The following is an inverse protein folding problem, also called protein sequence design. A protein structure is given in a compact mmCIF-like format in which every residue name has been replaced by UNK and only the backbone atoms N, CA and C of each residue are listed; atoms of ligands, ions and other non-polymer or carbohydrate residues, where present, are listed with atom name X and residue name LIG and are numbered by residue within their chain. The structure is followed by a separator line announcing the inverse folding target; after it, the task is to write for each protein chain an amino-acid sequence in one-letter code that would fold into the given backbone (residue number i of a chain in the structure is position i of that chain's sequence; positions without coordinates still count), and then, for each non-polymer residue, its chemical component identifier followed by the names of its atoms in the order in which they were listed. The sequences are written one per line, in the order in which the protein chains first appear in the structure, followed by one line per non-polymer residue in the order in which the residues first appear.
data_IF_306554827056
#
_entry.id   IF_306554827056
#
_cell.length_a   1.000
_cell.length_b   1.000
_cell.length_c   1.000
_cell.angle_alpha   90.00
_cell.angle_beta   90.00
_cell.angle_gamma   90.00
#
_symmetry.space_group_name_H-M   'P 1'
#
loop_
_entity.id
_entity.type
_entity.pdbx_description
1 polymer ?
#
# COMPACT_ATOMS: atom_id res chain seq x y z
N UNK A 1 -43.05 3.30 25.34
CA UNK A 1 -42.91 4.47 25.59
C UNK A 1 -42.32 5.02 27.18
N UNK A 2 -42.98 5.17 27.88
CA UNK A 2 -42.70 5.58 29.26
C UNK A 2 -41.92 4.20 30.19
N UNK A 3 -42.03 3.15 29.82
CA UNK A 3 -41.59 1.77 30.65
C UNK A 3 -40.37 1.56 29.67
N UNK A 4 -40.06 1.56 28.73
CA UNK A 4 -38.81 1.75 27.95
C UNK A 4 -37.73 2.56 28.36
N UNK A 5 -38.27 4.28 28.71
CA UNK A 5 -37.65 5.52 29.29
C UNK A 5 -36.61 4.91 30.07
N UNK A 6 -37.55 4.36 31.22
CA UNK A 6 -36.91 4.29 32.36
C UNK A 6 -36.01 3.12 32.58
N UNK A 7 -35.98 1.89 31.96
CA UNK A 7 -34.68 0.70 31.69
C UNK A 7 -33.78 1.66 30.86
N UNK A 8 -33.84 1.53 30.03
CA UNK A 8 -32.80 2.63 29.52
C UNK A 8 -32.00 3.21 30.16
N UNK A 9 -32.14 4.42 31.47
CA UNK A 9 -31.79 5.22 31.77
C UNK A 9 -31.42 4.23 33.06
N UNK A 10 -31.44 3.26 33.58
CA UNK A 10 -31.00 2.32 34.64
C UNK A 10 -30.13 1.49 33.66
N UNK A 11 -30.06 1.02 32.50
CA UNK A 11 -29.03 0.61 31.99
C UNK A 11 -27.87 1.20 31.82
N UNK A 12 -28.19 2.64 31.00
CA UNK A 12 -27.18 3.73 31.17
C UNK A 12 -26.10 4.06 32.35
N UNK A 13 -27.51 4.12 33.79
CA UNK A 13 -26.45 4.60 35.11
C UNK A 13 -25.17 3.22 35.05
N UNK A 14 -25.93 1.90 35.15
CA UNK A 14 -25.10 0.89 35.33
C UNK A 14 -24.16 0.71 34.47
N UNK A 15 -23.78 1.02 33.31
CA UNK A 15 -22.84 1.20 32.22
C UNK A 15 -21.62 2.07 32.62
N UNK A 16 -22.04 3.22 32.85
CA UNK A 16 -21.68 4.28 33.29
C UNK A 16 -20.78 4.07 34.70
N UNK A 17 -21.03 3.49 35.65
CA UNK A 17 -20.93 3.13 36.56
C UNK A 17 -19.67 2.31 36.63
N UNK A 18 -19.65 0.88 35.67
CA UNK A 18 -19.17 -0.02 35.49
C UNK A 18 -17.60 0.61 34.78
N UNK A 19 -18.01 1.59 33.84
CA UNK A 19 -16.89 2.21 32.88
C UNK A 19 -16.18 3.53 34.28
N UNK A 20 -16.50 3.76 35.30
CA UNK A 20 -16.78 4.81 36.12
C UNK A 20 -15.03 3.54 36.98
N UNK A 21 -15.48 2.42 37.14
CA UNK A 21 -14.35 1.20 37.69
C UNK A 21 -13.57 0.49 37.57
N UNK A 22 -13.79 0.86 36.04
CA UNK A 22 -12.46 0.29 35.23
C UNK A 22 -11.12 1.60 34.81
N UNK A 23 -11.37 2.51 34.87
CA UNK A 23 -10.63 4.01 34.93
C UNK A 23 -9.82 4.03 36.21
N UNK A 24 -8.58 4.48 36.12
CA UNK A 24 -8.02 4.82 37.31
C UNK A 24 -8.53 6.65 37.51
N UNK A 25 -8.21 7.16 38.77
CA UNK A 25 -8.75 8.04 39.93
C UNK A 25 -8.89 9.51 38.78
N UNK A 26 -7.81 9.36 38.19
CA UNK A 26 -7.18 10.70 37.16
C UNK A 26 -7.93 10.77 35.72
N UNK A 27 -8.08 9.81 35.34
CA UNK A 27 -8.78 9.24 34.33
C UNK A 27 -10.72 9.22 33.94
N UNK A 28 -10.99 9.43 35.61
CA UNK A 28 -12.69 9.80 35.72
C UNK A 28 -13.06 11.46 35.64
N UNK A 29 -13.27 11.68 34.38
CA UNK A 29 -13.48 13.12 34.11
C UNK A 29 -15.15 13.32 34.26
N UNK A 30 -15.44 14.50 34.92
CA UNK A 30 -17.07 14.73 35.20
C UNK A 30 -18.02 14.62 33.79
N UNK A 31 -17.39 14.75 32.44
CA UNK A 31 -18.51 14.51 31.20
C UNK A 31 -19.17 12.64 31.18
N UNK A 32 -17.91 11.94 31.99
CA UNK A 32 -18.43 10.83 32.14
C UNK A 32 -19.50 10.00 32.86
N UNK A 33 -19.75 11.55 33.81
CA UNK A 33 -21.32 11.05 34.37
C UNK A 33 -22.66 11.40 33.45
N UNK A 34 -21.93 12.19 32.30
CA UNK A 34 -23.17 12.92 31.62
C UNK A 34 -23.57 11.96 30.17
N UNK A 35 -23.36 10.54 29.81
CA UNK A 35 -23.36 10.34 28.64
C UNK A 35 -24.28 10.69 27.94
N UNK A 36 -24.12 11.39 26.48
CA UNK A 36 -24.83 11.89 25.18
C UNK A 36 -25.47 10.16 24.93
N UNK A 37 -26.95 10.54 24.77
CA UNK A 37 -27.52 9.61 24.13
C UNK A 37 -27.86 9.95 22.56
N UNK A 38 -27.87 9.00 21.66
CA UNK A 38 -27.96 9.25 20.10
C UNK A 38 -29.63 8.57 20.24
N UNK A 39 -30.62 9.00 18.73
CA UNK A 39 -31.31 7.85 18.76
C UNK A 39 -31.20 7.33 17.46
N UNK A 40 -30.46 7.14 16.84
CA UNK A 40 -29.95 6.26 15.68
C UNK A 40 -28.59 6.14 15.94
N UNK A 41 -28.29 5.18 15.15
CA UNK A 41 -26.84 4.77 14.72
C UNK A 41 -26.29 6.02 14.13
N UNK A 42 -26.87 6.65 13.15
CA UNK A 42 -26.11 7.43 12.11
C UNK A 42 -25.46 8.88 12.76
N UNK A 43 -26.83 9.14 13.78
CA UNK A 43 -26.14 10.58 14.59
C UNK A 43 -25.51 10.15 15.83
N UNK A 44 -24.97 9.10 15.92
CA UNK A 44 -23.69 8.69 16.90
C UNK A 44 -22.74 8.67 16.00
N UNK A 45 -22.85 8.27 14.75
CA UNK A 45 -21.58 8.03 14.03
C UNK A 45 -21.17 9.56 13.20
N UNK A 46 -22.21 10.10 13.15
CA UNK A 46 -21.57 11.89 12.91
C UNK A 46 -20.75 12.26 13.99
N UNK A 47 -21.55 12.21 15.25
CA UNK A 47 -20.98 12.54 16.49
C UNK A 47 -19.44 11.93 17.03
N UNK A 48 -19.55 10.78 16.67
CA UNK A 48 -18.06 10.12 16.81
C UNK A 48 -16.82 10.89 15.83
N UNK A 49 -17.67 11.21 14.60
CA UNK A 49 -16.37 11.98 13.60
C UNK A 49 -16.28 13.07 13.86
N UNK A 50 -17.12 14.00 13.76
CA UNK A 50 -16.93 15.78 14.73
C UNK A 50 -16.09 15.23 15.44
N UNK A 51 -16.09 14.31 16.83
CA UNK A 51 -14.74 14.21 17.53
C UNK A 51 -13.23 13.87 17.16
N UNK A 52 -13.40 12.84 15.99
CA UNK A 52 -12.36 12.90 15.17
C UNK A 52 -12.10 13.84 14.11
N UNK A 53 -12.75 14.76 13.89
CA UNK A 53 -12.86 15.85 13.29
C UNK A 53 -12.85 15.90 11.70
N UNK A 54 -13.60 14.67 11.65
CA UNK A 54 -14.83 14.68 10.62
C UNK A 54 -16.01 14.69 10.23
N UNK A 55 -16.16 15.92 9.21
CA UNK A 55 -17.66 16.34 9.52
C UNK A 55 -18.93 16.02 8.24
N UNK A 56 -19.80 15.74 8.80
CA UNK A 56 -20.60 14.95 7.91
C UNK A 56 -20.81 15.72 6.11
N UNK A 57 -20.10 16.56 5.81
CA UNK A 57 -20.05 17.64 4.88
C UNK A 57 -18.35 16.80 4.17
N UNK A 58 -17.99 16.74 5.15
CA UNK A 58 -16.53 16.26 4.60
C UNK A 58 -16.70 14.61 3.88
N UNK A 59 -17.55 13.83 4.68
CA UNK A 59 -17.75 12.36 4.04
C UNK A 59 -18.84 12.77 2.94
N UNK A 60 -20.10 13.54 2.44
CA UNK A 60 -21.03 13.69 1.65
C UNK A 60 -19.77 13.99 0.62
N UNK A 61 -18.75 15.16 0.42
CA UNK A 61 -17.65 15.62 -0.22
C UNK A 61 -16.79 14.02 -0.72
N UNK A 62 -16.34 13.20 0.06
CA UNK A 62 -15.46 12.02 -0.34
C UNK A 62 -16.64 11.36 -0.79
N UNK A 63 -17.82 11.01 -0.61
CA UNK A 63 -18.87 10.19 -1.41
C UNK A 63 -19.14 10.78 -2.64
N UNK A 64 -19.09 12.04 -3.20
CA UNK A 64 -19.21 12.78 -4.19
C UNK A 64 -18.14 13.02 -5.61
N UNK A 65 -16.73 12.88 -4.59
CA UNK A 65 -15.49 12.44 -5.21
C UNK A 65 -15.19 10.85 -5.67
N UNK A 66 -15.87 10.24 -5.17
CA UNK A 66 -15.64 9.06 -5.31
C UNK A 66 -16.73 8.69 -6.45
N UNK A 67 -18.04 8.87 -6.06
CA UNK A 67 -19.00 8.92 -7.72
C UNK A 67 -18.43 9.74 -8.78
N UNK A 68 -17.66 11.12 -8.46
CA UNK A 68 -17.18 11.51 -9.45
C UNK A 68 -15.75 10.61 -10.52
N UNK A 69 -15.44 9.98 -9.58
CA UNK A 69 -14.07 9.10 -10.02
C UNK A 69 -14.83 8.33 -10.92
N UNK A 70 -15.16 7.25 -10.46
CA UNK A 70 -16.57 6.33 -11.38
C UNK A 70 -16.79 6.83 -12.72
N UNK A 71 -17.49 8.06 -12.93
CA UNK A 71 -17.88 8.72 -13.75
C UNK A 71 -16.44 8.77 -14.86
N UNK A 72 -15.21 9.33 -14.51
CA UNK A 72 -14.58 10.34 -15.04
C UNK A 72 -13.24 8.99 -15.55
N UNK A 73 -13.15 7.75 -14.97
CA UNK A 73 -12.71 6.83 -15.35
C UNK A 73 -13.28 6.35 -16.86
N UNK A 74 -15.04 6.12 -16.86
CA UNK A 74 -14.96 5.62 -18.22
C UNK A 74 -14.63 6.35 -19.34
N UNK A 75 -14.43 7.76 -19.09
CA UNK A 75 -14.39 9.02 -19.68
C UNK A 75 -12.57 8.97 -20.21
N UNK A 76 -12.09 8.23 -19.55
CA UNK A 76 -10.62 8.58 -19.24
C UNK A 76 -9.98 8.60 -20.95
N UNK A 77 -10.22 7.90 -22.00
CA UNK A 77 -9.56 7.76 -23.32
C UNK A 77 -10.23 8.94 -24.13
N UNK A 78 -11.34 9.75 -23.74
CA UNK A 78 -12.08 10.45 -24.59
C UNK A 78 -11.66 11.85 -23.72
N UNK A 79 -10.89 12.62 -24.17
CA UNK A 79 -10.19 13.84 -23.83
C UNK A 79 -11.63 15.24 -23.35
N UNK A 80 -12.32 14.73 -24.79
CA UNK A 80 -12.94 16.37 -25.14
C UNK A 80 -14.19 15.94 -23.94
N UNK A 81 -14.62 14.82 -23.83
CA UNK A 81 -15.92 13.96 -22.85
C UNK A 81 -15.38 14.04 -21.28
N UNK A 82 -14.47 14.00 -21.06
CA UNK A 82 -13.80 14.33 -19.96
C UNK A 82 -13.85 16.19 -19.21
N UNK A 83 -13.16 16.85 -20.47
CA UNK A 83 -13.59 18.76 -20.42
C UNK A 83 -14.61 19.11 -19.97
N UNK A 84 -15.87 18.36 -20.47
CA UNK A 84 -17.06 18.35 -20.81
C UNK A 84 -17.94 18.37 -19.47
N UNK A 85 -17.70 17.02 -18.83
CA UNK A 85 -17.45 16.26 -17.36
C UNK A 85 -16.70 17.03 -16.25
N UNK A 86 -15.97 17.67 -16.68
CA UNK A 86 -15.48 18.39 -15.58
C UNK A 86 -15.62 19.54 -14.85
N UNK A 87 -16.57 20.50 -16.01
CA UNK A 87 -16.89 21.66 -16.26
C UNK A 87 -18.03 21.81 -15.22
N UNK A 88 -18.85 21.10 -14.57
CA UNK A 88 -19.98 21.34 -13.54
C UNK A 88 -19.02 20.93 -12.29
N UNK A 89 -18.26 19.79 -12.18
CA UNK A 89 -17.57 19.10 -10.89
C UNK A 89 -16.15 19.60 -11.08
N UNK A 90 -15.63 20.87 -11.41
CA UNK A 90 -14.23 21.13 -11.39
C UNK A 90 -14.27 21.69 -9.49
N UNK A 91 -15.32 21.96 -8.37
CA UNK A 91 -14.44 22.11 -7.30
C UNK A 91 -14.04 20.79 -6.48
N UNK A 92 -14.64 19.38 -7.16
CA UNK A 92 -14.78 18.23 -6.87
C UNK A 92 -13.47 17.62 -6.74
N UNK A 93 -12.62 18.21 -7.62
CA UNK A 93 -10.93 17.80 -8.21
C UNK A 93 -10.10 18.35 -7.65
N UNK A 94 -10.21 18.28 -6.88
CA UNK A 94 -8.50 18.73 -5.51
C UNK A 94 -7.86 17.59 -4.98
N UNK A 95 -6.68 18.81 -4.43
CA UNK A 95 -5.79 17.41 -3.98
C UNK A 95 -6.02 16.62 -3.33
N UNK A 96 -7.10 16.13 -2.45
CA UNK A 96 -7.78 14.94 -1.90
C UNK A 96 -8.32 14.24 -2.68
N UNK A 97 -8.73 14.62 -3.65
CA UNK A 97 -9.30 13.73 -5.23
C UNK A 97 -7.92 13.01 -5.53
N UNK A 98 -6.80 13.91 -5.91
CA UNK A 98 -5.86 13.09 -6.06
C UNK A 98 -4.87 12.19 -5.38
N UNK A 99 -5.33 12.40 -4.06
CA UNK A 99 -4.45 11.29 -2.69
C UNK A 99 -5.41 10.60 -3.15
N UNK A 100 -6.44 10.19 -3.27
CA UNK A 100 -7.81 9.17 -3.09
C UNK A 100 -7.58 8.55 -4.68
N UNK A 101 -7.27 9.19 -5.69
CA UNK A 101 -6.93 8.01 -7.32
C UNK A 101 -5.14 7.68 -6.70
N UNK A 102 -4.17 8.03 -6.29
CA UNK A 102 -3.09 7.86 -5.45
C UNK A 102 -3.19 6.38 -5.21
N UNK A 103 -3.99 6.33 -4.25
CA UNK A 103 -3.99 5.75 -3.43
C UNK A 103 -4.55 4.11 -4.28
N UNK A 104 -5.39 4.68 -4.74
CA UNK A 104 -6.15 3.36 -5.34
C UNK A 104 -5.19 2.67 -6.76
N UNK A 105 -4.56 3.92 -7.28
CA UNK A 105 -3.40 3.52 -8.40
C UNK A 105 -2.21 2.70 -7.05
N UNK A 106 -1.73 3.19 -5.75
CA UNK A 106 -0.76 1.91 -5.28
C UNK A 106 -1.14 0.68 -4.68
N UNK A 107 -2.67 0.58 -4.36
CA UNK A 107 -3.37 -0.70 -4.45
C UNK A 107 -3.49 -1.58 -5.39
N UNK A 108 -3.68 -1.04 -6.32
CA UNK A 108 -3.61 -1.51 -7.84
C UNK A 108 -2.67 -2.55 -8.24
N UNK A 109 -1.24 -2.06 -7.56
CA UNK A 109 -0.15 -2.39 -8.00
C UNK A 109 -0.03 -2.54 -9.55
N UNK A 110 0.15 -3.97 -10.13
CA UNK A 110 0.45 -4.43 -11.76
C UNK A 110 -1.22 -5.08 -11.91
N UNK A 111 -1.98 -4.50 -11.79
CA UNK A 111 -3.32 -4.69 -12.22
C UNK A 111 -3.66 -4.43 -13.50
N UNK A 112 -3.43 -4.93 -14.63
CA UNK A 112 -3.95 -4.72 -15.96
C UNK A 112 -5.40 -3.39 -16.03
N UNK A 113 -6.01 -3.88 -15.23
CA UNK A 113 -7.99 -2.79 -14.89
C UNK A 113 -7.16 -1.25 -13.98
N UNK A 114 -5.86 -0.89 -13.95
CA UNK A 114 -5.40 0.09 -13.58
C UNK A 114 -4.98 1.09 -14.89
N UNK A 115 -4.84 0.63 -16.14
CA UNK A 115 -4.59 1.46 -17.03
C UNK A 115 -5.64 2.78 -17.09
N UNK A 116 -7.17 2.74 -17.28
CA UNK A 116 -7.65 4.07 -16.93
C UNK A 116 -7.96 4.70 -15.72
N UNK A 117 -7.13 4.20 -14.88
CA UNK A 117 -7.28 5.11 -14.16
C UNK A 117 -5.57 6.22 -14.09
N UNK A 118 -4.51 5.58 -14.46
CA UNK A 118 -3.35 6.26 -14.86
C UNK A 118 -3.62 7.26 -15.75
N UNK A 119 -4.35 6.61 -16.51
CA UNK A 119 -4.87 7.81 -18.44
C UNK A 119 -5.64 8.89 -17.70
N UNK A 120 -6.20 8.85 -17.07
CA UNK A 120 -7.13 10.06 -16.23
C UNK A 120 -6.72 10.36 -15.14
N UNK A 121 -5.77 9.85 -14.58
CA UNK A 121 -4.98 10.52 -13.57
C UNK A 121 -3.96 11.94 -14.56
N UNK A 122 -3.23 10.95 -15.51
CA UNK A 122 -2.41 12.15 -16.26
C UNK A 122 -3.69 13.38 -16.63
N UNK A 123 -4.56 13.00 -17.69
CA UNK A 123 -5.51 13.84 -18.12
C UNK A 123 -5.96 15.31 -16.98
N UNK A 124 -6.27 14.74 -15.61
CA UNK A 124 -6.61 15.47 -14.76
C UNK A 124 -5.26 16.20 -14.34
N UNK A 125 -4.17 15.74 -14.45
CA UNK A 125 -2.98 17.11 -14.09
C UNK A 125 -3.07 17.60 -14.75
N UNK A 126 -3.17 17.34 -16.41
CA UNK A 126 -3.18 18.58 -17.36
C UNK A 126 -4.14 19.58 -17.38
N UNK A 127 -5.59 19.28 -16.74
CA UNK A 127 -6.64 19.67 -17.15
C UNK A 127 -7.28 20.56 -15.88
N UNK A 128 -6.54 20.42 -14.74
CA UNK A 128 -7.37 21.21 -13.58
C UNK A 128 -6.40 21.65 -12.78
N UNK A 129 -6.24 22.46 -12.33
CA UNK A 129 -5.93 23.85 -11.24
C UNK A 129 -4.76 22.79 -10.17
N UNK A 130 -5.82 22.10 -9.74
CA UNK A 130 -5.42 21.63 -8.39
C UNK A 130 -4.52 20.00 -9.35
N UNK A 131 -4.41 19.70 -10.45
CA UNK A 131 -3.43 18.75 -11.26
C UNK A 131 -2.46 19.64 -11.21
N UNK A 132 -2.24 21.05 -11.32
CA UNK A 132 -0.84 21.93 -11.82
C UNK A 132 -0.20 21.65 -10.48
N UNK A 133 -0.78 21.95 -9.18
CA UNK A 133 -0.17 22.13 -7.68
C UNK A 133 0.72 20.90 -7.57
N UNK A 134 -0.30 19.73 -8.06
CA UNK A 134 0.28 18.49 -8.18
C UNK A 134 1.57 18.18 -8.84
N UNK A 135 1.28 18.31 -9.83
CA UNK A 135 2.14 18.42 -10.61
C UNK A 135 3.89 19.33 -10.59
N UNK A 136 3.69 20.12 -9.55
CA UNK A 136 4.89 20.91 -9.51
C UNK A 136 5.24 20.76 -8.34
N UNK A 137 4.44 20.17 -6.88
CA UNK A 137 4.91 19.38 -6.08
C UNK A 137 5.36 17.93 -6.40
N UNK A 138 5.11 17.48 -7.61
CA UNK A 138 5.75 15.79 -7.79
C UNK A 138 7.16 16.29 -8.59
N UNK A 139 7.56 17.95 -9.10
CA UNK A 139 8.55 18.37 -9.67
C UNK A 139 9.39 18.50 -8.26
N UNK A 140 9.25 19.57 -7.62
CA UNK A 140 9.51 19.79 -6.50
C UNK A 140 10.37 18.36 -5.84
N UNK A 141 9.69 17.31 -5.56
CA UNK A 141 9.96 16.17 -5.01
C UNK A 141 11.38 15.30 -5.24
N UNK A 142 11.03 15.29 -6.63
CA UNK A 142 11.70 14.83 -7.84
C UNK A 142 13.43 15.47 -7.43
N UNK A 143 13.51 16.89 -7.83
CA UNK A 143 14.38 17.55 -7.54
C UNK A 143 15.43 17.14 -6.53
N UNK A 144 14.37 17.27 -5.38
CA UNK A 144 15.03 16.85 -3.89
C UNK A 144 15.53 15.37 -3.86
N UNK A 145 14.88 14.40 -4.65
CA UNK A 145 15.44 12.96 -4.55
C UNK A 145 16.90 12.68 -5.45
N UNK A 146 16.85 13.95 -6.77
CA UNK A 146 17.83 13.59 -7.59
C UNK A 146 19.07 14.43 -6.47
N UNK A 147 19.17 14.93 -5.74
CA UNK A 147 20.23 15.40 -5.26
C UNK A 147 20.55 14.02 -4.34
N UNK A 148 19.88 13.30 -3.63
CA UNK A 148 20.90 11.66 -3.35
C UNK A 148 21.08 10.81 -4.15
N UNK A 149 22.58 10.95 -3.81
CA UNK A 149 23.44 10.06 -4.48
C UNK A 149 24.27 9.02 -3.85
N UNK A 150 24.86 8.09 -4.38
CA UNK A 150 25.98 6.90 -3.67
C UNK A 150 27.15 7.07 -2.26
N UNK A 151 26.94 8.64 -2.67
CA UNK A 151 27.72 9.10 -1.27
C UNK A 151 26.93 9.46 -0.47
N UNK A 152 25.93 10.38 -0.29
CA UNK A 152 24.94 10.87 0.50
C UNK A 152 25.09 10.55 1.73
N UNK A 153 25.11 11.21 2.63
CA UNK A 153 25.37 10.59 4.15
C UNK A 153 23.90 10.40 5.01
N UNK A 154 23.69 9.88 5.33
CA UNK A 154 22.28 9.74 6.67
C UNK A 154 22.02 11.19 7.27
N UNK A 155 23.00 11.95 7.46
CA UNK A 155 22.75 13.71 7.63
C UNK A 155 22.16 14.48 6.32
N UNK A 156 22.55 14.15 5.33
CA UNK A 156 22.17 14.64 3.88
C UNK A 156 20.99 14.42 3.47
N UNK A 157 20.44 13.09 4.06
CA UNK A 157 19.26 13.06 3.46
C UNK A 157 18.12 13.26 4.23
N UNK A 158 18.60 13.56 5.85
CA UNK A 158 17.59 14.53 6.68
C UNK A 158 17.50 15.61 6.76
N UNK A 159 18.63 16.53 5.93
CA UNK A 159 18.74 17.80 5.40
C UNK A 159 17.54 18.34 4.60
N UNK A 160 17.77 17.51 3.35
CA UNK A 160 16.98 17.07 2.15
C UNK A 160 15.30 17.06 2.75
N UNK A 161 14.84 16.05 3.73
CA UNK A 161 13.79 16.07 4.55
C UNK A 161 13.05 17.06 5.17
N UNK A 162 13.90 17.53 5.92
CA UNK A 162 13.70 19.06 7.16
C UNK A 162 13.55 20.02 5.73
N UNK A 163 14.36 20.21 4.77
CA UNK A 163 14.32 21.42 3.94
C UNK A 163 12.93 21.38 3.35
N UNK A 164 12.46 19.93 2.75
CA UNK A 164 10.99 19.42 2.25
C UNK A 164 9.53 19.98 3.07
N UNK A 165 9.94 19.46 4.29
CA UNK A 165 8.87 19.54 5.67
C UNK A 165 9.10 20.72 5.67
N UNK A 166 10.20 21.71 5.75
CA UNK A 166 9.60 22.98 6.39
C UNK A 166 9.73 24.37 5.05
N UNK A 167 9.01 23.37 3.99
CA UNK A 167 9.12 24.54 2.52
C UNK A 167 7.25 25.15 3.39
N UNK A 168 7.51 26.58 2.16
CA UNK A 168 6.65 27.37 3.11
C UNK A 168 5.10 27.20 2.76
N UNK A 169 4.94 26.60 1.11
CA UNK A 169 4.05 26.20 0.43
C UNK A 169 3.43 24.44 0.60
N UNK A 170 4.26 23.68 0.90
CA UNK A 170 4.17 22.38 0.07
C UNK A 170 4.85 21.44 1.67
N UNK A 171 5.04 22.16 2.66
CA UNK A 171 5.64 21.30 3.34
C UNK A 171 5.63 19.74 3.98
N UNK A 172 4.15 20.14 4.84
CA UNK A 172 3.28 18.39 5.45
C UNK A 172 3.45 17.62 4.10
N UNK A 173 3.31 17.70 2.32
CA UNK A 173 2.71 16.99 1.63
C UNK A 173 3.81 16.91 0.67
N UNK A 174 5.13 17.62 0.80
CA UNK A 174 6.21 17.78 0.04
C UNK A 174 7.06 16.78 0.54
N UNK A 175 6.94 16.84 1.95
CA UNK A 175 8.02 15.96 3.14
C UNK A 175 7.67 14.59 3.53
N UNK A 176 5.84 14.33 3.29
CA UNK A 176 5.26 13.08 3.54
C UNK A 176 5.48 12.50 2.56
N UNK A 177 6.01 12.75 1.02
CA UNK A 177 5.96 12.22 -0.52
C UNK A 177 7.49 12.02 -0.26
N UNK A 178 8.56 12.47 0.25
CA UNK A 178 9.92 12.06 0.73
C UNK A 178 10.09 10.91 1.90
N UNK A 179 9.36 11.13 2.52
CA UNK A 179 9.14 10.47 3.92
C UNK A 179 9.05 8.60 3.07
N UNK A 180 7.97 8.60 2.36
CA UNK A 180 7.20 7.02 1.70
C UNK A 180 8.77 7.18 0.73
N UNK A 181 9.24 7.77 -0.13
CA UNK A 181 10.18 7.03 -0.75
C UNK A 181 11.63 6.88 -0.02
N UNK A 182 11.70 7.56 0.95
CA UNK A 182 13.32 7.32 1.35
C UNK A 182 12.93 6.59 2.66
N UNK A 183 11.59 5.27 2.93
CA UNK A 183 11.78 4.56 4.07
C UNK A 183 12.56 3.97 4.36
N UNK A 184 13.54 3.40 3.88
CA UNK A 184 14.40 2.72 3.77
C UNK A 184 15.73 3.03 4.69
N UNK A 185 15.84 4.44 4.41
CA UNK A 185 16.52 5.94 5.01
C UNK A 185 16.58 5.92 6.77
N UNK A 186 15.02 6.03 6.45
CA UNK A 186 14.52 5.76 8.07
C UNK A 186 14.75 5.10 9.69
N UNK A 187 15.77 4.22 9.75
CA UNK A 187 15.98 3.99 10.85
C UNK A 187 16.17 4.54 12.31
N UNK A 188 16.67 4.06 13.52
CA UNK A 188 16.26 4.67 14.54
C UNK A 188 17.69 5.59 15.19
N UNK A 189 18.86 5.29 14.30
CA UNK A 189 19.82 6.91 14.16
C UNK A 189 19.14 8.04 13.42
N UNK A 190 18.58 7.73 12.41
CA UNK A 190 17.74 9.06 11.66
C UNK A 190 16.87 9.88 12.70
N UNK A 191 16.11 9.45 13.74
CA UNK A 191 15.32 10.01 14.50
C UNK A 191 16.42 10.48 15.64
N UNK A 192 17.36 9.60 16.04
CA UNK A 192 18.51 10.45 16.73
C UNK A 192 19.30 11.75 16.29
N UNK A 193 19.15 11.76 14.99
CA UNK A 193 19.83 12.81 14.43
C UNK A 193 19.16 14.05 14.34
N UNK A 194 17.57 13.80 13.68
CA UNK A 194 16.09 14.64 13.96
C UNK A 194 16.39 14.91 15.42
N UNK A 195 16.53 14.42 16.52
CA UNK A 195 16.44 14.56 17.76
C UNK A 195 17.01 15.86 18.40
N UNK A 196 18.83 15.82 17.69
CA UNK A 196 19.87 16.90 17.62
C UNK A 196 19.70 18.09 17.32
N UNK A 197 18.91 17.92 15.65
CA UNK A 197 18.30 19.11 14.78
C UNK A 197 16.99 19.83 15.54
N UNK A 198 16.37 19.05 16.05
CA UNK A 198 15.29 19.62 17.54
C UNK A 198 15.58 20.65 18.74
N UNK A 199 16.87 19.72 19.25
CA UNK A 199 17.52 20.58 20.21
C UNK A 199 18.20 21.79 19.75
N UNK A 200 18.32 21.62 18.55
CA UNK A 200 19.48 23.16 17.77
C UNK A 200 18.22 24.43 17.72
N UNK A 201 17.30 24.06 17.33
CA UNK A 201 16.02 24.61 16.54
C UNK A 201 15.52 25.64 17.82
N UNK A 202 14.95 26.56 17.04
CA UNK A 202 14.00 27.35 18.35
C UNK A 202 13.07 27.78 17.34
N UNK A 203 11.69 28.23 18.40
CA UNK A 203 10.78 29.19 17.32
C UNK A 203 9.61 27.82 16.98
N UNK A 204 9.38 28.55 15.59
CA UNK A 204 8.25 28.11 14.65
C UNK A 204 9.18 26.77 14.18
N UNK A 205 10.32 26.39 13.37
CA UNK A 205 11.61 25.70 13.42
C UNK A 205 11.23 24.58 13.92
N UNK A 206 11.83 24.81 15.64
CA UNK A 206 11.33 23.75 16.30
C UNK A 206 9.95 23.05 16.41
N UNK A 207 9.33 24.04 16.01
CA UNK A 207 7.53 23.04 16.27
C UNK A 207 7.50 22.32 15.23
N UNK A 208 8.13 22.53 13.84
CA UNK A 208 8.11 22.16 12.70
C UNK A 208 8.85 20.59 12.97
N UNK A 209 9.68 20.79 13.39
CA UNK A 209 10.87 19.76 13.37
C UNK A 209 9.96 18.51 14.35
N UNK A 210 9.45 18.75 15.25
CA UNK A 210 8.94 18.29 16.43
C UNK A 210 7.75 17.48 15.67
N UNK A 211 6.68 17.91 14.71
CA UNK A 211 5.89 17.50 14.18
C UNK A 211 6.43 16.74 12.77
N UNK A 212 7.04 16.75 12.09
CA UNK A 212 8.20 15.79 11.35
C UNK A 212 9.00 14.55 12.31
N UNK A 213 9.06 15.12 13.58
CA UNK A 213 9.08 13.32 14.55
C UNK A 213 8.12 12.92 14.40
N UNK A 214 6.89 13.58 14.98
CA UNK A 214 5.93 12.78 15.32
C UNK A 214 5.10 12.28 14.18
N UNK A 215 5.08 12.31 12.83
CA UNK A 215 4.84 11.60 12.21
C UNK A 215 5.77 10.78 11.72
N UNK A 216 7.20 10.71 11.23
CA UNK A 216 7.86 9.39 11.61
C UNK A 216 8.25 8.75 12.73
N UNK A 217 7.90 8.99 13.87
CA UNK A 217 7.33 8.06 14.82
C UNK A 217 5.86 7.30 14.42
N UNK A 218 5.23 8.19 14.05
CA UNK A 218 3.68 7.17 14.01
C UNK A 218 4.06 6.54 12.73
N UNK A 219 5.09 6.80 11.60
CA UNK A 219 4.95 5.64 10.56
C UNK A 219 5.42 4.70 10.64
N UNK A 220 6.83 4.73 11.57
CA UNK A 220 7.39 3.63 11.80
C UNK A 220 6.72 2.60 13.01
N UNK A 221 5.63 3.41 13.76
CA UNK A 221 4.87 2.48 14.94
C UNK A 221 3.89 1.48 13.82
N UNK A 222 3.00 1.87 12.55
CA UNK A 222 2.00 1.85 11.74
C UNK A 222 3.01 0.56 10.93
N UNK A 223 4.07 0.59 10.57
CA UNK A 223 4.42 -0.21 9.42
C UNK A 223 5.03 -1.50 10.41
N UNK A 224 5.70 -1.37 11.93
CA UNK A 224 5.76 -2.31 12.54
C UNK A 224 4.46 -3.35 12.84
N UNK A 225 2.94 -2.33 13.33
CA UNK A 225 1.96 -2.97 13.68
C UNK A 225 1.60 -4.16 12.29
N UNK A 226 1.84 -3.11 11.42
CA UNK A 226 1.40 -3.63 10.55
C UNK A 226 2.15 -5.17 10.21
N UNK A 227 3.21 -5.32 9.95
CA UNK A 227 4.52 -6.24 9.91
C UNK A 227 4.20 -7.82 10.78
N UNK A 228 3.99 -6.58 12.19
CA UNK A 228 3.39 -8.08 13.43
C UNK A 228 2.05 -8.60 13.17
N UNK A 229 1.07 -8.00 12.50
CA UNK A 229 -0.45 -8.46 12.19
C UNK A 229 0.21 -9.47 11.07
N UNK A 230 0.82 -9.15 10.11
CA UNK A 230 1.01 -9.71 8.67
C UNK A 230 1.59 -11.43 9.48
N UNK A 231 2.50 -11.13 9.71
CA UNK A 231 3.71 -11.93 10.42
C UNK A 231 2.70 -13.12 11.09
N UNK A 232 1.75 -12.71 12.41
CA UNK A 232 1.02 -13.32 13.11
C UNK A 232 -0.61 -14.10 12.21
N UNK A 233 -0.98 -13.31 11.43
CA UNK A 233 -1.96 -14.06 10.27
C UNK A 233 -1.35 -15.30 9.65
N UNK A 234 0.33 -14.85 8.98
CA UNK A 234 1.06 -16.38 8.48
C UNK A 234 0.99 -17.17 9.33
N UNK A 235 1.66 -17.14 10.84
CA UNK A 235 1.91 -18.00 11.51
C UNK A 235 0.27 -18.98 12.01
N UNK A 236 -0.68 -17.69 12.22
CA UNK A 236 -2.08 -18.92 12.54
C UNK A 236 -2.40 -19.44 11.42
N UNK A 237 -2.40 -19.02 9.73
CA UNK A 237 -2.86 -20.05 8.83
C UNK A 237 -1.74 -21.12 8.45
N UNK A 238 -0.98 -21.40 8.84
CA UNK A 238 0.52 -22.37 9.00
C UNK A 238 0.00 -23.17 9.64
N UNK A 239 -0.30 -22.84 11.15
CA UNK A 239 -0.81 -23.57 12.32
C UNK A 239 -2.35 -24.36 11.72
N UNK A 240 -3.05 -23.52 11.12
CA UNK A 240 -4.32 -24.50 10.83
C UNK A 240 -4.14 -25.71 9.54
N UNK A 241 -3.10 -25.13 8.99
CA UNK A 241 -2.67 -25.94 7.44
C UNK A 241 -1.88 -27.16 8.04
N UNK A 242 -1.09 -26.90 9.18
CA UNK A 242 -0.39 -28.24 10.28
C UNK A 242 -1.34 -29.12 11.08
N UNK A 243 -2.66 -28.40 11.15
CA UNK A 243 -4.06 -29.19 11.74
C UNK A 243 -4.46 -30.17 10.80
N UNK A 244 -4.80 -29.59 9.94
CA UNK A 244 -5.77 -29.42 8.26
C UNK A 244 -5.41 -31.77 8.26
N UNK A 245 -6.51 -32.01 7.64
CA UNK A 245 -6.19 -33.57 7.45
C UNK A 245 -5.94 -33.69 5.90
N UNK A 246 -6.23 -32.33 5.33
CA UNK A 246 -5.36 -32.07 4.03
C UNK A 246 -5.07 -30.70 4.00
N UNK A 247 -3.61 -30.64 4.05
CA UNK A 247 -3.21 -29.53 3.87
C UNK A 247 -3.00 -28.71 2.52
N UNK A 248 -3.35 -29.38 1.42
CA UNK A 248 -3.15 -28.67 -0.03
C UNK A 248 -4.39 -28.17 -0.05
N UNK A 249 -5.43 -28.81 0.24
CA UNK A 249 -6.85 -28.13 0.23
C UNK A 249 -7.15 -26.74 1.22
N UNK A 250 -6.07 -26.72 2.51
CA UNK A 250 -6.49 -25.63 3.06
C UNK A 250 -5.26 -24.88 2.90
N UNK A 251 -4.62 -24.99 2.10
CA UNK A 251 -3.92 -23.82 1.60
C UNK A 251 -4.53 -23.36 0.67
N UNK A 252 -5.27 -23.99 -0.21
CA UNK A 252 -6.17 -23.46 -1.55
C UNK A 252 -7.25 -22.39 -1.07
N UNK A 253 -7.84 -22.51 0.54
CA UNK A 253 -8.80 -21.47 0.53
C UNK A 253 -8.14 -20.65 1.23
N UNK A 254 -6.94 -20.80 1.52
CA UNK A 254 -6.19 -18.94 1.55
C UNK A 254 -5.36 -18.85 0.82
N UNK A 255 -5.42 -18.86 -0.64
CA UNK A 255 -4.79 -18.46 -1.72
C UNK A 255 -4.06 -17.03 -1.91
N UNK A 256 -5.27 -16.45 -1.40
CA UNK A 256 -5.07 -14.63 -1.53
C UNK A 256 -4.34 -14.20 -0.35
N UNK A 257 -3.69 -15.17 0.57
CA UNK A 257 -2.81 -14.65 1.84
C UNK A 257 -1.77 -15.56 1.72
N UNK A 258 -1.31 -16.40 0.45
CA UNK A 258 0.09 -16.75 0.34
C UNK A 258 0.70 -16.01 -0.78
N UNK A 259 1.79 -15.13 0.32
CA UNK A 259 2.52 -14.27 0.07
C UNK A 259 3.81 -14.59 -0.27
N UNK A 260 4.97 -13.99 -0.47
CA UNK A 260 6.76 -14.07 -0.19
C UNK A 260 6.81 -13.96 1.28
N UNK A 261 6.09 -13.23 2.00
CA UNK A 261 6.11 -13.30 3.63
C UNK A 261 5.62 -14.79 3.91
N UNK A 262 4.27 -15.23 3.69
CA UNK A 262 4.21 -16.45 4.33
C UNK A 262 5.09 -17.64 4.02
N UNK A 263 5.67 -17.32 2.75
CA UNK A 263 6.89 -18.43 2.31
C UNK A 263 8.38 -18.00 3.26
N UNK A 264 8.47 -17.34 3.07
CA UNK A 264 9.77 -16.94 3.97
C UNK A 264 9.62 -17.22 5.68
N UNK A 265 8.72 -16.63 6.17
CA UNK A 265 8.17 -17.77 7.06
C UNK A 265 7.99 -19.22 7.30
N UNK A 266 7.70 -19.76 6.68
CA UNK A 266 7.83 -21.21 5.97
C UNK A 266 9.56 -21.67 6.15
N UNK A 267 10.19 -20.84 5.04
CA UNK A 267 11.26 -21.46 4.98
C UNK A 267 12.37 -21.16 6.35
N UNK A 268 11.92 -20.26 7.21
CA UNK A 268 12.50 -19.98 8.25
C UNK A 268 11.83 -21.52 9.01
N UNK A 269 10.98 -21.69 9.08
CA UNK A 269 10.46 -22.68 10.11
C UNK A 269 11.00 -24.14 9.55
N UNK A 270 11.60 -24.52 8.14
CA UNK A 270 12.27 -25.45 7.57
C UNK A 270 13.51 -25.48 8.28
N UNK A 271 14.44 -24.21 8.32
CA UNK A 271 15.71 -24.10 8.80
C UNK A 271 15.20 -24.28 10.42
N UNK A 272 14.59 -23.71 11.17
CA UNK A 272 14.58 -24.28 12.34
C UNK A 272 14.39 -25.56 12.91
N UNK A 273 13.55 -26.14 11.93
CA UNK A 273 13.34 -27.96 12.10
C UNK A 273 14.39 -28.67 12.12
N UNK A 274 15.46 -28.36 10.97
CA UNK A 274 16.75 -28.74 10.54
C UNK A 274 17.51 -28.65 11.61
N UNK A 275 17.72 -27.96 12.09
CA UNK A 275 18.43 -27.18 13.44
C UNK A 275 18.81 -28.36 14.31
N UNK A 276 17.08 -28.01 14.80
CA UNK A 276 16.64 -28.73 16.00
C UNK A 276 16.69 -30.49 15.69
N UNK A 277 16.85 -31.12 14.74
CA UNK A 277 17.09 -32.41 13.61
C UNK A 277 15.60 -32.93 14.39
N UNK A 278 14.87 -32.26 13.89
CA UNK A 278 13.19 -32.29 14.02
C UNK A 278 13.06 -33.18 12.38
N UNK A 279 13.54 -33.73 11.79
CA UNK A 279 13.48 -34.46 10.42
C UNK A 279 11.74 -34.73 9.90
N UNK A 280 11.30 -35.23 10.87
CA UNK A 280 9.70 -35.28 10.04
C UNK A 280 8.91 -34.02 10.39
N UNK A 281 9.56 -32.92 11.50
CA UNK A 281 8.64 -31.77 11.01
C UNK A 281 9.20 -30.67 9.61
N UNK A 282 10.63 -30.90 9.42
CA UNK A 282 11.16 -30.21 8.27
C UNK A 282 10.89 -31.27 7.32
N UNK A 283 10.70 -31.88 6.64
CA UNK A 283 9.62 -32.59 5.64
C UNK A 283 8.18 -32.39 5.09
N UNK A 284 7.46 -31.97 6.36
CA UNK A 284 6.12 -32.10 6.57
C UNK A 284 6.22 -30.32 6.20
N UNK A 285 7.11 -29.34 6.69
CA UNK A 285 7.28 -28.36 6.29
C UNK A 285 7.69 -27.87 5.09
N UNK A 286 8.42 -28.53 4.39
CA UNK A 286 8.98 -28.76 2.78
C UNK A 286 7.15 -28.92 1.87
N UNK A 287 6.98 -30.33 1.92
CA UNK A 287 5.54 -30.45 1.51
C UNK A 287 5.02 -29.34 1.57
N UNK A 288 4.50 -28.75 2.41
CA UNK A 288 3.30 -27.35 2.56
C UNK A 288 4.49 -26.45 1.50
N UNK A 289 5.57 -26.19 1.88
CA UNK A 289 5.92 -24.86 0.76
C UNK A 289 6.28 -25.50 -0.06
N UNK A 290 6.01 -26.54 -1.20
CA UNK A 290 6.32 -27.28 -2.24
C UNK A 290 4.49 -26.52 -2.71
N UNK A 291 4.01 -27.10 -1.66
CA UNK A 291 2.02 -26.74 -1.95
C UNK A 291 1.81 -25.56 -2.26
N UNK A 292 2.18 -24.59 -1.70
CA UNK A 292 2.12 -23.53 -1.42
C UNK A 292 2.74 -22.54 -2.94
N UNK A 293 3.81 -23.01 -3.30
CA UNK A 293 4.31 -22.35 -4.34
C UNK A 293 3.59 -23.18 -5.68
N UNK A 294 2.83 -24.66 -5.67
CA UNK A 294 2.12 -24.68 -6.61
C UNK A 294 0.65 -24.04 -6.59
N UNK A 295 0.26 -23.60 -5.50
CA UNK A 295 -1.30 -22.65 -5.66
C UNK A 295 -0.88 -21.44 -6.40
N UNK A 296 0.12 -20.59 -5.93
CA UNK A 296 0.80 -19.46 -6.19
C UNK A 296 1.29 -19.41 -7.75
N UNK A 297 1.17 -20.83 -8.16
CA UNK A 297 1.77 -20.53 -9.76
C UNK A 297 0.35 -21.14 -10.66
N UNK A 298 -0.32 -22.08 -9.87
CA UNK A 298 -2.11 -21.93 -10.67
C UNK A 298 -2.75 -20.57 -10.77
N UNK A 299 -2.10 -19.45 -9.24
CA UNK A 299 -3.38 -18.28 -9.74
C UNK A 299 -2.45 -17.40 -10.89
N UNK A 300 -1.02 -17.83 -10.89
CA UNK A 300 -0.74 -16.73 -12.10
C UNK A 300 -1.17 -16.72 -13.32
N UNK A 301 -1.39 -15.44 -13.62
CA UNK A 301 -1.75 -15.18 -15.29
C UNK A 301 -1.20 -16.02 -16.10
N UNK A 302 -1.97 -16.35 -17.44
CA UNK A 302 -1.68 -17.50 -18.06
C UNK A 302 -0.25 -16.94 -19.02
N UNK A 303 -0.12 -15.62 -19.51
CA UNK A 303 1.25 -15.13 -19.87
C UNK A 303 2.11 -15.33 -18.94
N UNK A 304 2.56 -14.81 -17.97
CA UNK A 304 3.26 -14.62 -16.96
C UNK A 304 3.87 -15.94 -16.25
N UNK A 305 3.10 -17.14 -17.02
CA UNK A 305 3.22 -18.44 -15.99
C UNK A 305 4.05 -18.97 -17.38
N UNK A 306 3.60 -18.63 -18.80
CA UNK A 306 4.22 -19.16 -19.80
C UNK A 306 5.67 -17.88 -19.93
N UNK A 307 5.73 -17.12 -19.41
CA UNK A 307 7.09 -16.28 -19.81
C UNK A 307 8.00 -16.77 -18.12
N UNK A 308 7.49 -17.41 -17.43
CA UNK A 308 8.47 -17.83 -16.19
C UNK A 308 8.46 -19.53 -17.22
N UNK A 309 8.41 -20.14 -17.51
CA UNK A 309 8.35 -21.67 -18.29
C UNK A 309 9.72 -21.24 -19.43
N UNK A 310 9.28 -20.11 -19.91
CA UNK A 310 10.52 -19.66 -21.35
C UNK A 310 11.60 -19.42 -20.59
N UNK A 311 11.49 -18.66 -19.36
CA UNK A 311 12.77 -18.47 -18.62
C UNK A 311 13.86 -19.47 -17.66
N UNK A 312 12.79 -20.37 -17.40
CA UNK A 312 13.53 -21.30 -17.40
C UNK A 312 13.75 -22.47 -18.12
N UNK A 313 13.65 -22.49 -19.13
CA UNK A 313 14.25 -23.36 -19.87
C UNK A 313 15.49 -23.34 -20.24
N UNK A 314 15.99 -24.58 -20.38
CA UNK A 314 16.88 -25.06 -19.97
C UNK A 314 18.17 -24.28 -21.15
N UNK A 315 17.67 -24.33 -22.83
CA UNK A 315 18.69 -23.73 -23.52
C UNK A 315 16.82 -22.90 -24.02
N UNK A 316 18.01 -22.49 -25.67
CA UNK A 316 17.36 -21.39 -26.31
C UNK A 316 16.50 -22.57 -27.35
N UNK A 317 16.81 -23.15 -27.32
CA UNK A 317 16.06 -24.72 -28.15
C UNK A 317 14.65 -24.91 -27.44
N UNK A 318 14.97 -25.32 -26.07
CA UNK A 318 13.63 -25.69 -25.67
C UNK A 318 12.41 -24.37 -25.07
N UNK A 319 13.57 -23.24 -25.20
CA UNK A 319 12.09 -22.08 -25.09
C UNK A 319 11.64 -22.33 -26.33
N UNK A 320 12.08 -22.39 -27.33
CA UNK A 320 11.62 -22.17 -28.98
C UNK A 320 10.41 -23.52 -29.30
N UNK A 321 11.01 -24.80 -28.81
CA UNK A 321 9.56 -25.63 -28.46
C UNK A 321 8.22 -25.43 -27.89
N UNK A 322 8.88 -24.70 -26.31
CA UNK A 322 7.70 -24.39 -26.29
C UNK A 322 6.84 -22.99 -26.48
N UNK A 323 7.49 -22.41 -27.37
CA UNK A 323 6.84 -20.98 -28.42
C UNK A 323 6.39 -21.33 -29.30
N UNK A 324 6.63 -22.66 -29.81
CA UNK A 324 5.78 -23.10 -30.77
C UNK A 324 4.29 -24.10 -30.67
N UNK A 325 5.11 -24.90 -29.18
CA UNK A 325 3.60 -25.56 -28.79
C UNK A 325 2.45 -24.17 -28.09
N UNK A 326 2.62 -23.54 -27.91
CA UNK A 326 1.83 -22.17 -27.08
C UNK A 326 2.01 -20.98 -28.01
N UNK A 327 1.60 -21.42 -29.53
CA UNK A 327 1.21 -20.46 -30.51
C UNK A 327 0.33 -19.42 -30.43
N UNK A 328 -0.96 -19.56 -29.63
CA UNK A 328 -1.55 -18.84 -29.21
C UNK A 328 -1.84 -17.45 -28.34
N UNK A 329 -0.41 -17.81 -27.44
CA UNK A 329 -0.35 -17.13 -26.69
C UNK A 329 1.05 -15.88 -27.24
N UNK A 330 1.39 -16.45 -28.00
CA UNK A 330 2.55 -15.83 -29.05
C UNK A 330 1.64 -14.30 -29.98
N UNK A 331 1.24 -13.50 -29.18
CA UNK A 331 0.71 -12.41 -29.70
C UNK A 331 1.22 -10.83 -29.51
N UNK A 332 0.59 -9.77 -29.98
CA UNK A 332 1.65 -8.56 -30.10
C UNK A 332 1.77 -8.06 -28.17
N UNK A 333 0.62 -8.41 -27.64
CA UNK A 333 0.39 -8.18 -26.08
C UNK A 333 0.98 -8.61 -25.55
N UNK A 334 1.50 -9.54 -25.45
CA UNK A 334 2.50 -11.00 -24.74
C UNK A 334 4.20 -10.52 -25.28
N UNK A 335 4.25 -9.60 -26.45
CA UNK A 335 5.67 -9.39 -26.90
C UNK A 335 5.91 -7.92 -26.23
N UNK A 336 5.17 -7.03 -26.17
CA UNK A 336 4.77 -6.18 -25.47
C UNK A 336 5.00 -6.11 -23.86
N UNK A 337 4.48 -7.15 -23.21
CA UNK A 337 5.06 -7.47 -21.55
C UNK A 337 6.49 -7.61 -21.60
N UNK A 338 6.84 -8.44 -22.66
CA UNK A 338 7.96 -9.00 -22.28
C UNK A 338 8.84 -7.87 -22.62
N UNK A 339 9.14 -7.23 -23.23
CA UNK A 339 9.56 -5.87 -23.67
C UNK A 339 9.56 -4.54 -22.35
N UNK A 340 8.47 -4.42 -21.77
CA UNK A 340 8.40 -3.60 -20.25
C UNK A 340 8.88 -4.49 -19.31
N UNK A 341 9.09 -6.40 -19.56
CA UNK A 341 9.59 -6.64 -18.17
C UNK A 341 11.44 -6.61 -18.55
N UNK A 342 11.84 -6.65 -19.91
CA UNK A 342 13.14 -6.12 -20.27
C UNK A 342 13.64 -4.96 -19.89
N UNK A 343 12.61 -4.33 -19.85
CA UNK A 343 13.32 -2.63 -19.70
C UNK A 343 13.25 -2.51 -17.82
N UNK A 344 12.35 -2.56 -17.02
CA UNK A 344 12.24 -2.74 -16.05
C UNK A 344 13.56 -3.76 -15.10
N UNK A 345 13.70 -5.04 -15.59
CA UNK A 345 15.04 -5.59 -15.29
C UNK A 345 16.42 -5.46 -15.41
N UNK A 346 16.48 -4.19 -16.75
CA UNK A 346 17.62 -3.18 -17.13
C UNK A 346 17.90 -2.18 -15.61
N UNK A 347 16.47 -1.58 -15.73
CA UNK A 347 16.70 -0.38 -14.78
C UNK A 347 16.76 -0.84 -13.28
N UNK A 348 16.36 -2.35 -13.03
CA UNK A 348 16.92 -2.63 -11.33
C UNK A 348 18.35 -3.43 -11.35
N UNK A 349 19.11 -3.15 -12.57
CA UNK A 349 20.39 -3.82 -12.85
C UNK A 349 20.43 -5.04 -12.78
N UNK A 350 19.48 -6.19 -13.34
CA UNK A 350 19.76 -6.93 -13.21
C UNK A 350 19.53 -7.57 -14.95
N UNK A 351 20.63 -6.96 -15.36
CA UNK A 351 21.47 -7.40 -16.46
C UNK A 351 21.33 -8.38 -17.29
N UNK A 352 21.70 -9.72 -16.45
CA UNK A 352 21.70 -11.15 -17.16
C UNK A 352 19.90 -11.59 -17.32
N UNK A 353 19.20 -10.98 -16.41
CA UNK A 353 17.72 -11.64 -17.14
C UNK A 353 16.80 -10.84 -17.95
N UNK A 354 17.82 -9.24 -18.48
CA UNK A 354 17.17 -8.68 -19.05
C UNK A 354 17.46 -8.85 -20.74
N UNK A 355 18.96 -9.55 -20.68
CA UNK A 355 19.66 -10.28 -21.85
C UNK A 355 19.09 -11.30 -22.43
N UNK A 356 18.42 -12.50 -21.48
CA UNK A 356 17.61 -13.26 -21.84
C UNK A 356 16.24 -12.87 -22.42
N UNK A 357 15.35 -11.82 -21.79
CA UNK A 357 14.38 -11.20 -21.99
C UNK A 357 14.35 -10.62 -23.27
N UNK A 358 15.39 -10.19 -24.01
CA UNK A 358 15.71 -9.43 -25.31
C UNK A 358 15.91 -10.83 -26.02
N UNK A 359 16.78 -11.55 -26.20
CA UNK A 359 16.58 -12.66 -26.84
C UNK A 359 15.49 -13.59 -26.77
N UNK A 360 14.66 -13.99 -25.99
CA UNK A 360 13.26 -14.17 -25.93
C UNK A 360 12.33 -13.39 -26.97
N UNK A 361 12.68 -11.92 -26.45
CA UNK A 361 11.78 -10.89 -27.20
C UNK A 361 12.06 -11.14 -29.07
N UNK A 362 13.04 -11.09 -29.15
CA UNK A 362 14.03 -11.49 -30.78
C UNK A 362 12.75 -12.90 -31.27
N UNK A 363 12.69 -13.59 -30.64
CA UNK A 363 12.13 -14.90 -30.87
C UNK A 363 10.35 -15.21 -31.18
N UNK A 364 9.96 -14.28 -30.45
CA UNK A 364 8.41 -13.99 -30.28
C UNK A 364 7.65 -12.88 -31.64
N UNK A 365 9.11 -12.27 -31.47
CA UNK A 365 9.34 -10.91 -32.79
C UNK A 365 9.32 -11.72 -34.38
N UNK A 366 10.03 -12.95 -34.60
CA UNK A 366 10.01 -13.83 -35.54
C UNK A 366 9.28 -14.94 -35.88
N UNK A 367 8.25 -14.80 -34.72
CA UNK A 367 6.97 -15.65 -34.68
C UNK A 367 5.64 -15.08 -35.07
N UNK A 368 5.64 -13.90 -34.82
CA UNK A 368 4.20 -12.72 -35.18
C UNK A 368 4.30 -12.41 -36.60
#
# INVERSE_FOLDING_TARGET
AMRDDVQSQRMIGELTQTLMRSLPTEARKGYLLQPKQFSDWERFMEALWEFEGVTPEMLRRQRDQSNLLQRLVGLANDRKALELALQRDKSLVDEDFFAMLDRLLLMAGNDPQIAPFLELRQNLLDMTDAGAVVKAREAKARALLERIDEQSTRSDVLDILIEAWTDPEDGEALGSTLVAALSSAIDYQFLVDLAARIDAADGEQKAKLEELRDLLVSLQEQQRQARANVAQQSQALLQEVLQASDPKAKLREFADYLDEGFLSLLAGNIQAARQKNATAAAQRLTAIYEAALEILQESMPEDLRFLNQLLSAPDTNAARALLKENREMVNRDFLEAVSQLETEMRNNNRTELADRLKALRGQIALML
#
